data_IF_203106172271
#
_entry.id   IF_203106172271
#
_cell.length_a   1.000
_cell.length_b   1.000
_cell.length_c   1.000
_cell.angle_alpha   90.00
_cell.angle_beta   90.00
_cell.angle_gamma   90.00
#
_symmetry.space_group_name_H-M   'P 1'
#
loop_
_entity.id
_entity.type
_entity.pdbx_description
1 polymer ?
#
# COMPACT_ATOMS: atom_id res chain seq x y z
N UNK A 1 -12.79 -13.44 5.27
CA UNK A 1 -13.26 -12.41 4.51
C UNK A 1 -11.60 -11.25 5.72
N UNK A 2 -11.14 -10.58 4.62
CA UNK A 2 -9.81 -10.18 5.17
C UNK A 2 -9.78 -9.52 5.78
N UNK A 3 -10.76 -8.91 7.07
CA UNK A 3 -10.81 -7.92 7.82
C UNK A 3 -9.59 -7.58 8.76
N UNK A 4 -8.76 -6.09 8.73
CA UNK A 4 -7.94 -6.29 9.75
C UNK A 4 -7.94 -4.72 10.65
N UNK A 5 -8.57 -5.16 12.06
CA UNK A 5 -8.66 -3.26 12.81
C UNK A 5 -7.30 -3.49 13.35
N UNK A 6 -6.15 -2.27 12.51
CA UNK A 6 -4.84 -2.43 12.94
C UNK A 6 -5.13 -0.18 13.76
N UNK A 7 -4.27 -0.04 14.17
CA UNK A 7 -4.35 1.40 14.73
C UNK A 7 -4.33 2.20 13.08
N UNK A 8 -3.39 1.93 12.41
CA UNK A 8 -3.12 2.45 10.97
C UNK A 8 -3.39 1.72 9.85
N UNK A 9 -3.86 2.33 8.09
CA UNK A 9 -4.26 1.46 7.37
C UNK A 9 -2.93 0.84 7.02
N UNK A 10 -1.85 1.59 7.15
CA UNK A 10 -0.79 1.10 6.97
C UNK A 10 -0.32 -0.11 7.53
N UNK A 11 -0.33 -0.01 8.84
CA UNK A 11 0.08 -1.28 9.66
C UNK A 11 -1.47 -2.48 9.33
N UNK A 12 -2.46 -2.37 9.01
CA UNK A 12 -3.37 -3.39 8.75
C UNK A 12 -2.79 -4.12 7.01
N UNK A 13 -2.51 -3.01 6.74
CA UNK A 13 -1.84 -4.06 5.35
C UNK A 13 -0.04 -4.82 5.19
N UNK A 14 0.07 -4.14 6.25
CA UNK A 14 1.70 -4.91 6.57
C UNK A 14 1.15 -6.20 7.71
N UNK A 15 0.71 -5.97 8.13
CA UNK A 15 0.33 -7.41 8.90
C UNK A 15 -0.62 -8.73 8.49
N UNK A 16 -1.33 -8.10 7.63
CA UNK A 16 -1.73 -8.43 6.82
C UNK A 16 -1.03 -9.18 6.01
N UNK A 17 0.00 -8.57 4.86
CA UNK A 17 1.17 -8.93 3.97
C UNK A 17 1.97 -10.09 4.96
N UNK A 18 2.43 -9.93 6.27
CA UNK A 18 3.49 -10.52 6.95
C UNK A 18 2.33 -11.97 7.19
N UNK A 19 1.45 -12.18 7.70
CA UNK A 19 0.21 -13.36 8.34
C UNK A 19 0.42 -14.39 6.19
N UNK A 20 -0.13 -13.88 5.51
CA UNK A 20 0.06 -14.76 4.61
C UNK A 20 0.93 -14.74 3.82
N UNK A 21 2.60 -14.09 4.42
CA UNK A 21 4.05 -14.09 3.61
C UNK A 21 3.84 -14.00 2.13
N UNK A 22 3.22 -12.64 1.91
CA UNK A 22 3.69 -12.17 0.06
C UNK A 22 4.71 -11.35 -0.02
N UNK A 23 5.33 -12.05 -0.54
CA UNK A 23 6.51 -11.32 -1.64
C UNK A 23 6.35 -9.68 -1.76
N UNK A 24 4.96 -9.33 -2.29
CA UNK A 24 5.02 -8.51 -2.80
C UNK A 24 3.84 -7.85 -2.50
N UNK A 25 3.15 -6.49 -2.19
CA UNK A 25 2.32 -5.62 -1.86
C UNK A 25 1.91 -4.63 -3.57
N UNK A 26 1.01 -4.73 -3.57
CA UNK A 26 0.30 -4.09 -4.93
C UNK A 26 -0.47 -3.26 -4.87
N UNK A 27 -0.30 -1.83 -5.18
CA UNK A 27 -1.80 -1.04 -4.84
C UNK A 27 -1.94 -0.47 -6.07
N UNK A 28 -3.46 -0.10 -6.38
CA UNK A 28 -3.77 0.35 -7.41
C UNK A 28 -4.86 1.99 -7.01
N UNK A 29 -4.45 2.78 -7.60
CA UNK A 29 -4.58 4.00 -7.59
C UNK A 29 -5.59 5.15 -8.63
N UNK A 30 -6.89 5.16 -8.38
CA UNK A 30 -7.85 6.05 -9.39
C UNK A 30 -7.42 7.69 -9.34
N UNK A 31 -7.26 7.87 -9.99
CA UNK A 31 -7.05 9.45 -9.69
C UNK A 31 -6.71 10.39 -11.60
N UNK A 32 -7.29 10.93 -11.11
CA UNK A 32 -7.35 12.51 -12.35
C UNK A 32 -5.64 13.00 -12.27
N UNK A 33 -4.66 13.07 -11.40
CA UNK A 33 -3.94 13.69 -11.29
C UNK A 33 -2.45 12.37 -10.74
N UNK A 34 -1.54 12.13 -11.72
CA UNK A 34 -0.77 11.28 -12.16
C UNK A 34 0.32 11.36 -10.98
N UNK A 35 1.50 10.24 -11.47
CA UNK A 35 2.08 9.38 -9.89
C UNK A 35 2.84 10.61 -9.32
N UNK A 36 2.82 12.29 -9.60
CA UNK A 36 3.44 13.17 -8.47
C UNK A 36 2.79 13.00 -7.22
N UNK A 37 1.31 12.79 -7.55
CA UNK A 37 0.62 12.87 -6.18
C UNK A 37 0.44 11.68 -5.36
N UNK A 38 0.61 10.51 -6.03
CA UNK A 38 1.19 9.30 -5.02
C UNK A 38 2.08 9.99 -3.78
N UNK A 39 3.18 10.22 -4.39
CA UNK A 39 4.49 10.70 -3.30
C UNK A 39 4.34 11.69 -2.07
N UNK A 40 3.20 12.42 -2.71
CA UNK A 40 3.07 13.59 -1.59
C UNK A 40 2.17 13.38 -0.46
N UNK A 41 1.33 12.80 -0.41
CA UNK A 41 0.37 12.90 0.53
C UNK A 41 -0.54 11.47 0.57
N UNK A 42 -0.03 10.33 0.20
CA UNK A 42 -0.48 8.75 0.18
C UNK A 42 0.00 7.70 0.90
N UNK A 43 -1.07 6.88 1.82
CA UNK A 43 -0.81 5.68 2.02
C UNK A 43 0.25 4.66 1.14
N UNK A 44 0.03 4.86 -0.12
CA UNK A 44 1.08 4.06 -1.10
C UNK A 44 2.70 4.57 -0.55
N UNK A 45 2.64 5.56 -0.08
CA UNK A 45 4.26 6.28 -0.05
C UNK A 45 4.56 5.78 1.60
N UNK A 46 3.94 6.11 2.76
CA UNK A 46 3.84 5.66 3.75
C UNK A 46 4.32 3.65 3.76
N UNK A 47 3.69 3.11 2.69
CA UNK A 47 4.42 1.58 2.84
C UNK A 47 5.22 1.59 1.88
N UNK A 48 5.72 2.70 1.07
CA UNK A 48 6.97 2.38 0.58
C UNK A 48 8.24 2.60 1.01
N UNK A 49 7.75 3.71 1.48
CA UNK A 49 9.28 3.56 2.79
C UNK A 49 9.13 2.94 4.19
N UNK A 50 8.12 2.59 4.92
CA UNK A 50 8.48 1.44 5.97
C UNK A 50 7.69 0.41 5.71
N UNK A 51 7.71 -0.32 4.15
CA UNK A 51 7.91 -1.50 4.01
C UNK A 51 8.50 -2.19 3.88
N UNK A 52 9.44 -3.32 4.34
CA UNK A 52 10.11 -4.55 4.51
C UNK A 52 9.92 -5.71 3.13
N UNK A 53 8.85 -5.41 2.29
CA UNK A 53 8.42 -5.88 1.50
C UNK A 53 8.58 -4.95 -0.22
N UNK A 54 8.97 -5.53 -1.39
CA UNK A 54 8.43 -4.38 -2.42
C UNK A 54 7.52 -3.81 -2.54
N UNK A 55 7.18 -2.79 -2.82
CA UNK A 55 5.75 -1.94 -3.17
C UNK A 55 5.74 -1.69 -4.55
N UNK A 56 4.93 -2.15 -5.21
CA UNK A 56 4.65 -1.68 -7.00
C UNK A 56 3.11 -0.88 -6.70
N UNK A 57 3.37 0.06 -7.32
CA UNK A 57 1.94 1.05 -7.75
C UNK A 57 1.52 1.66 -8.89
N UNK A 58 -0.18 0.74 -9.16
CA UNK A 58 -0.16 0.67 -10.75
C UNK A 58 -1.33 1.91 -10.63
N UNK A 59 -1.61 2.42 -11.90
CA UNK A 59 -2.41 3.68 -12.42
C UNK A 59 -3.79 2.53 -13.32
N UNK A 60 -4.84 2.23 -12.75
CA UNK A 60 -5.55 1.50 -13.72
C UNK A 60 -6.45 3.00 -13.97
N UNK A 61 -6.75 3.32 -15.41
CA UNK A 61 -6.99 4.19 -15.72
C UNK A 61 -8.55 3.95 -15.99
#
# INVERSE_FOLDING_TARGET
TNIFNDVTIEEGILNFGRRINADLIAINTHGRSGLYNLFTESISKDLANHALRPVITFKIA
#
